data_IF_986285583602
#
_entry.id   IF_986285583602
#
_cell.length_a   1.000
_cell.length_b   1.000
_cell.length_c   1.000
_cell.angle_alpha   90.00
_cell.angle_beta   90.00
_cell.angle_gamma   90.00
#
_symmetry.space_group_name_H-M   'P 1'
#
loop_
_entity.id
_entity.type
_entity.pdbx_description
1 polymer ?
#
# COMPACT_ATOMS: atom_id res chain seq x y z
N UNK A 1 -12.64 1.42 21.54
CA UNK A 1 -12.91 0.23 20.51
C UNK A 1 -11.76 0.55 19.93
N UNK A 2 -10.41 -0.75 20.30
CA UNK A 2 -9.43 -0.87 19.82
C UNK A 2 -9.13 -1.50 18.34
N UNK A 3 -8.45 0.06 17.26
CA UNK A 3 -8.78 -0.39 16.23
C UNK A 3 -7.71 -1.84 15.51
N UNK A 4 -8.61 -2.17 14.40
CA UNK A 4 -8.01 -3.53 14.08
C UNK A 4 -6.43 -3.38 13.79
N UNK A 5 -5.73 -4.55 13.98
CA UNK A 5 -4.25 -4.54 13.55
C UNK A 5 -4.32 -3.98 12.05
N UNK A 6 -3.61 -3.32 11.71
CA UNK A 6 -2.98 -3.50 10.13
C UNK A 6 -3.14 -4.90 9.42
N UNK A 7 -3.51 -5.03 8.43
CA UNK A 7 -3.21 -6.01 7.39
C UNK A 7 -2.11 -5.82 6.55
N UNK A 8 -1.23 -6.97 6.23
CA UNK A 8 0.12 -6.34 5.74
C UNK A 8 -0.01 -7.87 4.33
N UNK A 9 -0.03 -7.86 3.30
CA UNK A 9 0.21 -8.51 2.64
C UNK A 9 1.26 -8.49 1.74
N UNK A 10 2.33 -10.09 1.53
CA UNK A 10 3.39 -9.59 0.98
C UNK A 10 3.12 -11.01 -0.14
N UNK A 11 3.69 -10.39 -1.31
CA UNK A 11 3.78 -11.22 -2.80
C UNK A 11 5.26 -11.02 -3.41
N UNK A 12 5.82 -12.02 -3.88
CA UNK A 12 6.65 -12.12 -5.23
C UNK A 12 6.43 -11.49 -6.17
N UNK A 13 7.18 -10.86 -6.31
CA UNK A 13 6.90 -9.22 -7.91
C UNK A 13 6.97 -10.61 -9.21
N UNK A 14 7.58 -11.43 -8.73
CA UNK A 14 7.68 -12.05 -11.02
C UNK A 14 8.20 -13.36 -10.83
N UNK A 15 8.99 -13.90 -9.63
CA UNK A 15 9.82 -15.27 -9.75
C UNK A 15 9.10 -15.88 -8.51
N UNK A 16 9.77 -17.40 -8.40
CA UNK A 16 9.83 -17.93 -7.10
C UNK A 16 10.82 -17.38 -5.94
N UNK A 17 11.48 -17.08 -6.19
CA UNK A 17 13.00 -16.70 -5.48
C UNK A 17 12.35 -15.35 -4.70
N UNK A 18 11.71 -14.66 -5.68
CA UNK A 18 10.71 -13.53 -5.04
C UNK A 18 9.83 -13.68 -3.97
N UNK A 19 9.06 -14.38 -4.17
CA UNK A 19 7.93 -15.86 -3.24
C UNK A 19 8.67 -16.10 -2.41
N UNK A 20 9.60 -16.21 -2.21
CA UNK A 20 10.37 -16.68 -0.88
C UNK A 20 11.40 -16.08 0.00
N UNK A 21 12.31 -14.69 -0.92
CA UNK A 21 12.49 -13.70 -0.53
C UNK A 21 11.08 -12.62 0.42
N UNK A 22 10.12 -12.83 -0.16
CA UNK A 22 8.32 -12.42 0.65
C UNK A 22 8.45 -12.85 1.54
N UNK A 23 8.19 -14.03 1.47
CA UNK A 23 7.49 -14.71 2.73
C UNK A 23 8.83 -15.13 3.77
N UNK A 24 9.81 -14.50 3.84
CA UNK A 24 11.32 -14.41 4.98
C UNK A 24 10.48 -12.97 5.60
N UNK A 25 10.10 -12.01 4.21
CA UNK A 25 9.54 -10.68 5.24
C UNK A 25 8.41 -10.49 5.57
N UNK A 26 7.51 -11.33 5.16
CA UNK A 26 6.18 -11.82 6.39
C UNK A 26 6.58 -12.29 7.10
N UNK A 27 7.75 -13.44 7.64
CA UNK A 27 7.90 -13.80 8.64
C UNK A 27 8.43 -12.68 9.88
N UNK A 28 9.26 -12.16 9.61
CA UNK A 28 9.17 -10.91 10.06
C UNK A 28 8.93 -9.61 10.36
N UNK A 29 7.87 -9.44 9.84
CA UNK A 29 6.65 -8.31 10.16
C UNK A 29 6.06 -8.98 10.99
N UNK A 30 5.86 -10.59 11.06
CA UNK A 30 5.35 -11.34 12.04
C UNK A 30 5.68 -11.55 13.52
N UNK A 31 7.14 -11.42 13.13
CA UNK A 31 7.71 -11.43 14.43
C UNK A 31 7.89 -10.30 15.23
N UNK A 32 7.33 -9.41 14.35
CA UNK A 32 7.70 -7.86 15.10
C UNK A 32 5.90 -7.35 15.71
N UNK A 33 5.20 -8.04 15.55
CA UNK A 33 4.01 -8.22 15.55
C UNK A 33 2.79 -7.34 14.51
N UNK A 34 2.92 -7.97 13.72
CA UNK A 34 1.70 -7.15 12.42
C UNK A 34 1.45 -8.39 11.64
N UNK A 35 0.62 -8.64 11.19
CA UNK A 35 -0.60 -9.12 10.90
C UNK A 35 -0.69 -9.23 8.89
N UNK A 36 1.42 -10.48 8.92
CA UNK A 36 1.13 -10.45 7.32
C UNK A 36 0.98 -11.64 6.63
N UNK A 37 0.10 -11.40 5.61
CA UNK A 37 -0.23 -12.88 4.80
C UNK A 37 0.89 -13.17 3.64
N UNK A 38 1.00 -13.84 3.00
CA UNK A 38 2.08 -14.15 1.85
C UNK A 38 1.06 -14.98 0.64
N UNK A 39 1.41 -14.78 -0.64
CA UNK A 39 0.83 -14.81 -1.55
C UNK A 39 1.65 -14.64 -3.06
N UNK A 40 1.92 -16.11 -3.86
CA UNK A 40 2.90 -16.65 -4.30
C UNK A 40 2.78 -15.15 -5.71
N UNK A 41 3.88 -15.30 -6.39
CA UNK A 41 4.03 -14.32 -7.54
C UNK A 41 3.19 -14.57 -8.89
N UNK A 42 2.79 -15.73 -8.61
CA UNK A 42 1.54 -15.69 -9.93
C UNK A 42 0.88 -15.01 -9.77
N UNK A 43 0.34 -15.11 -8.67
CA UNK A 43 -1.20 -13.83 -8.59
C UNK A 43 -0.87 -12.31 -9.11
N UNK A 44 0.11 -12.39 -9.03
CA UNK A 44 0.56 -11.05 -9.77
C UNK A 44 0.39 -10.77 -11.43
N UNK A 45 0.87 -12.16 -11.57
CA UNK A 45 0.61 -12.61 -13.45
C UNK A 45 -0.67 -11.47 -13.84
N UNK A 46 -0.51 -11.35 -15.49
CA UNK A 46 -1.38 -10.54 -16.29
C UNK A 46 -2.51 -10.70 -16.28
N UNK A 47 -2.84 -12.39 -16.03
CA UNK A 47 -4.39 -13.18 -15.71
C UNK A 47 -4.62 -13.51 -14.68
N UNK A 48 -4.22 -12.70 -13.69
CA UNK A 48 -4.43 -12.75 -12.20
C UNK A 48 -4.25 -11.88 -10.88
N UNK A 49 -3.84 -11.06 -11.73
CA UNK A 49 -3.71 -9.56 -11.11
C UNK A 49 -5.01 -9.00 -10.96
N UNK A 50 -6.02 -8.76 -11.73
CA UNK A 50 -7.20 -8.03 -11.94
C UNK A 50 -7.73 -9.51 -10.76
N UNK A 51 -8.06 -9.81 -10.62
CA UNK A 51 -8.75 -10.93 -9.66
C UNK A 51 -8.34 -11.25 -7.80
N UNK A 52 -6.99 -10.55 -7.98
CA UNK A 52 -6.10 -9.65 -6.57
C UNK A 52 -7.50 -10.07 -5.44
N UNK A 53 -7.54 -10.46 -4.61
CA UNK A 53 -8.23 -9.64 -3.33
C UNK A 53 -7.47 -9.29 -2.51
N UNK A 54 -8.06 -7.78 -2.42
CA UNK A 54 -7.30 -6.34 -1.59
C UNK A 54 -7.67 -6.15 -0.44
N UNK A 55 -9.37 -6.97 -0.13
CA UNK A 55 -10.30 -6.18 0.72
C UNK A 55 -9.91 -6.71 2.01
N UNK A 56 -9.69 -4.82 3.10
CA UNK A 56 -9.21 -5.19 4.13
C UNK A 56 -7.30 -5.48 4.31
N UNK A 57 -6.71 -5.13 3.05
CA UNK A 57 -6.17 -4.83 3.46
C UNK A 57 -5.21 -3.54 2.99
N UNK A 58 -4.23 -3.28 4.29
CA UNK A 58 -3.75 -1.74 4.19
C UNK A 58 -2.51 -1.39 3.79
N UNK A 59 -1.41 -2.32 3.60
CA UNK A 59 -0.37 -2.70 2.61
C UNK A 59 0.02 -3.61 2.06
N UNK A 60 0.58 -3.39 0.55
CA UNK A 60 0.92 -5.16 -0.01
C UNK A 60 2.92 -4.45 0.13
N UNK A 61 3.01 -5.43 0.23
CA UNK A 61 5.00 -5.35 0.22
C UNK A 61 5.21 -6.61 -1.39
N UNK A 62 5.90 -5.77 -2.22
CA UNK A 62 5.84 -6.35 -3.21
C UNK A 62 7.64 -6.68 -3.81
N UNK A 63 8.01 -7.95 -4.01
CA UNK A 63 9.67 -8.14 -3.45
C UNK A 63 10.12 -8.58 -5.04
N UNK A 64 11.55 -8.56 -5.45
CA UNK A 64 12.20 -8.56 -6.34
C UNK A 64 13.38 -8.53 -5.95
N UNK A 65 14.01 -9.69 -6.25
CA UNK A 65 15.79 -10.16 -6.13
C UNK A 65 16.29 -9.74 -7.29
N UNK A 66 15.95 -9.58 -8.49
CA UNK A 66 16.54 -9.98 -9.72
C UNK A 66 17.00 -7.89 -10.43
N UNK A 67 17.50 -7.94 -10.92
CA UNK A 67 18.08 -6.18 -11.11
C UNK A 67 16.72 -6.03 -12.08
N UNK A 68 16.46 -6.55 -12.62
CA UNK A 68 15.42 -5.52 -14.24
C UNK A 68 13.91 -6.05 -13.63
N UNK A 69 13.97 -5.75 -12.91
CA UNK A 69 12.55 -4.94 -11.35
C UNK A 69 11.81 -3.63 -11.50
N UNK A 70 12.21 -2.78 -12.20
CA UNK A 70 11.46 -1.81 -12.41
C UNK A 70 10.06 -1.51 -13.57
N UNK A 71 10.40 -2.15 -14.84
CA UNK A 71 9.28 -1.96 -15.38
C UNK A 71 7.86 -3.23 -15.32
N UNK A 72 8.23 -4.27 -14.42
CA UNK A 72 7.60 -4.85 -13.49
C UNK A 72 6.59 -4.41 -12.60
N UNK A 73 7.53 -3.73 -11.76
CA UNK A 73 7.07 -3.24 -10.61
C UNK A 73 5.59 -1.94 -11.09
N UNK A 74 6.53 -1.09 -11.89
CA UNK A 74 5.42 0.21 -12.66
C UNK A 74 4.06 -1.02 -12.22
N UNK A 75 4.18 -1.61 -13.76
CA UNK A 75 3.12 -2.30 -14.08
C UNK A 75 2.38 -3.07 -12.64
N UNK A 76 2.70 -3.69 -12.07
CA UNK A 76 1.95 -4.00 -11.23
C UNK A 76 1.39 -3.25 -10.07
N UNK A 77 2.00 -2.23 -9.89
CA UNK A 77 1.65 -0.84 -8.80
C UNK A 77 0.49 -0.60 -9.16
N UNK A 78 0.61 -0.01 -10.61
CA UNK A 78 -0.63 0.62 -11.54
C UNK A 78 -2.16 -0.29 -11.46
N UNK A 79 -1.70 -1.27 -11.36
CA UNK A 79 -3.05 -2.72 -11.12
C UNK A 79 -3.40 -2.78 -9.84
N UNK A 80 -2.20 -2.80 -9.00
CA UNK A 80 -3.12 -2.83 -7.49
C UNK A 80 -3.68 -1.30 -7.36
N UNK A 81 -2.91 -0.15 -7.39
CA UNK A 81 -3.67 0.97 -7.50
C UNK A 81 -5.34 1.03 -8.22
N UNK A 82 -5.52 0.57 -9.07
CA UNK A 82 -6.85 0.80 -10.22
C UNK A 82 -7.84 -0.40 -8.66
N UNK A 83 -7.26 -1.49 -8.45
CA UNK A 83 -7.63 -2.38 -7.22
C UNK A 83 -8.36 -1.83 -6.28
N UNK A 84 -7.48 -0.70 -5.73
CA UNK A 84 -7.37 -0.02 -4.45
C UNK A 84 -6.74 0.75 -4.14
N UNK A 85 -7.17 1.74 -4.23
CA UNK A 85 -6.61 3.27 -4.56
C UNK A 85 -5.90 3.83 -3.06
N UNK A 86 -6.69 3.39 -1.73
CA UNK A 86 -6.39 3.35 -0.36
C UNK A 86 -5.10 2.78 0.39
N UNK A 87 -4.51 1.31 -0.52
CA UNK A 87 -3.47 0.56 -0.27
C UNK A 87 -2.08 0.81 -0.32
N UNK A 88 -1.28 0.87 0.59
CA UNK A 88 -0.31 1.33 0.90
C UNK A 88 0.76 0.16 -0.23
N UNK A 89 1.57 0.91 -1.13
CA UNK A 89 2.46 -0.05 -1.95
C UNK A 89 3.95 0.10 -1.68
N UNK A 90 4.56 -1.10 -0.91
CA UNK A 90 5.79 -0.96 -0.71
C UNK A 90 6.38 -1.88 -1.63
N UNK A 91 7.58 -1.24 -2.44
CA UNK A 91 8.58 -2.28 -3.38
C UNK A 91 9.93 -2.45 -2.35
N UNK A 92 9.93 -4.04 -2.40
CA UNK A 92 11.68 -3.95 -2.23
C UNK A 92 12.55 -4.82 -2.80
N UNK A 93 13.14 -4.50 -3.34
CA UNK A 93 14.70 -4.43 -4.43
C UNK A 93 15.65 -4.74 -3.39
N UNK A 94 16.24 -5.99 -3.01
CA UNK A 94 17.05 -6.72 -2.43
C UNK A 94 18.47 -6.53 -2.78
N UNK A 95 18.23 -6.18 -4.16
CA UNK A 95 20.08 -5.88 -5.08
C UNK A 95 20.28 -4.67 -5.15
N UNK A 96 19.41 -3.48 -5.25
CA UNK A 96 19.37 -2.59 -5.62
C UNK A 96 19.91 -1.51 -4.36
N UNK A 97 21.17 -1.13 -4.83
CA UNK A 97 21.49 0.29 -3.72
C UNK A 97 20.76 0.94 -3.46
N UNK A 98 21.24 1.84 -2.05
CA UNK A 98 20.90 3.36 -1.39
C UNK A 98 20.06 4.01 -2.18
N UNK A 99 20.51 4.29 -3.87
CA UNK A 99 20.30 5.54 -4.40
C UNK A 99 18.37 4.56 -4.99
N UNK A 100 18.21 3.21 -4.71
CA UNK A 100 16.90 3.46 -5.09
C UNK A 100 15.65 2.93 -4.21
N UNK A 101 16.60 3.82 -2.65
CA UNK A 101 15.38 3.96 -1.68
C UNK A 101 14.79 5.14 -1.89
N UNK A 102 15.07 6.12 -2.89
CA UNK A 102 14.54 7.60 -2.62
C UNK A 102 12.96 7.45 -3.25
N UNK A 103 12.75 8.50 -2.76
CA UNK A 103 11.24 9.29 -2.59
C UNK A 103 11.09 8.91 -4.23
N UNK A 104 11.93 10.03 -4.92
CA UNK A 104 11.57 10.12 -6.67
C UNK A 104 11.66 8.69 -7.05
N UNK A 105 12.16 7.53 -6.81
CA UNK A 105 11.84 6.29 -7.23
C UNK A 105 10.85 5.65 -7.29
N UNK A 106 10.64 5.73 -5.67
CA UNK A 106 9.25 4.98 -5.57
C UNK A 106 8.09 5.61 -6.05
N UNK A 107 8.13 6.56 -6.09
CA UNK A 107 6.41 8.53 -7.15
C UNK A 107 7.28 7.81 -8.79
N UNK A 108 8.39 7.24 -9.17
CA UNK A 108 8.86 6.80 -10.70
C UNK A 108 8.04 5.40 -11.08
N UNK A 109 7.76 4.34 -10.03
CA UNK A 109 7.16 3.17 -10.23
C UNK A 109 5.68 3.22 -10.08
N UNK A 110 5.35 3.98 -8.80
CA UNK A 110 3.79 4.27 -8.33
C UNK A 110 3.41 3.36 -7.18
N UNK A 111 4.57 3.85 -6.52
CA UNK A 111 4.55 2.91 -5.08
C UNK A 111 4.65 4.05 -4.17
N UNK A 112 3.97 3.97 -2.72
CA UNK A 112 4.30 5.04 -1.91
C UNK A 112 5.64 5.42 -0.99
N UNK A 113 6.14 4.06 -1.29
CA UNK A 113 7.90 3.75 -0.48
C UNK A 113 8.83 2.06 -1.09
N UNK A 114 9.95 2.92 -0.85
CA UNK A 114 10.85 1.55 -1.29
C UNK A 114 11.52 1.43 -0.15
N UNK A 115 12.67 -0.17 -0.45
CA UNK A 115 12.96 -0.62 0.42
C UNK A 115 14.23 -1.27 -0.14
N UNK A 116 14.98 -1.54 0.48
CA UNK A 116 16.61 -2.55 -0.11
C UNK A 116 16.31 -3.78 0.70
N UNK A 117 16.01 -4.02 2.14
CA UNK A 117 16.33 -4.86 3.19
C UNK A 117 14.52 -5.32 3.91
N UNK A 118 14.58 -6.18 4.71
CA UNK A 118 12.98 -6.34 5.31
C UNK A 118 12.89 -5.64 6.23
N UNK A 119 14.15 -5.17 7.35
CA UNK A 119 14.24 -4.27 8.42
C UNK A 119 13.83 -2.38 7.77
N UNK A 120 14.82 -2.15 6.82
CA UNK A 120 13.90 -0.60 5.94
C UNK A 120 12.45 -1.16 5.39
N UNK A 121 11.67 -2.29 4.71
CA UNK A 121 10.44 -2.15 4.36
C UNK A 121 9.21 -2.23 5.48
N UNK A 122 9.97 -2.72 6.42
CA UNK A 122 9.26 -2.16 7.97
C UNK A 122 8.94 -1.02 8.74
N UNK A 123 10.54 -0.26 8.40
CA UNK A 123 10.59 0.86 8.58
C UNK A 123 9.71 1.74 7.84
N UNK A 124 9.91 1.79 6.61
CA UNK A 124 8.99 2.16 5.46
C UNK A 124 7.37 1.98 5.96
N UNK A 125 7.01 0.91 5.92
CA UNK A 125 5.37 0.80 6.92
C UNK A 125 5.10 1.53 7.77
N UNK A 126 5.79 1.20 8.78
CA UNK A 126 5.62 2.29 10.01
C UNK A 126 5.47 3.73 10.02
N UNK A 127 6.33 3.93 9.26
CA UNK A 127 6.51 5.75 8.66
C UNK A 127 4.98 5.90 8.23
N UNK A 128 4.71 5.02 6.81
CA UNK A 128 3.21 5.52 6.10
C UNK A 128 2.15 5.41 7.34
N UNK A 129 2.21 4.22 8.30
CA UNK A 129 1.12 4.05 8.93
C UNK A 129 0.62 5.82 9.93
N UNK A 130 1.95 5.90 10.17
CA UNK A 130 1.83 6.71 11.21
C UNK A 130 1.32 8.13 10.63
N UNK A 131 2.04 8.52 9.19
CA UNK A 131 0.85 9.64 8.15
C UNK A 131 -0.20 9.35 7.93
N UNK A 132 -0.91 8.06 8.25
CA UNK A 132 -2.48 7.61 7.86
C UNK A 132 -2.90 8.19 9.47
N UNK A 133 -2.26 7.61 10.48
CA UNK A 133 -2.93 8.02 11.71
C UNK A 133 -3.13 9.45 12.06
N UNK A 134 -2.23 10.55 11.52
CA UNK A 134 -2.13 11.88 12.28
C UNK A 134 -2.88 12.56 10.80
N UNK A 135 -3.18 11.86 9.76
CA UNK A 135 -4.43 12.84 8.85
C UNK A 135 -5.59 13.35 9.81
N UNK A 136 -6.03 14.29 9.44
CA UNK A 136 -7.16 14.58 10.49
C UNK A 136 -8.41 13.97 9.57
N UNK A 137 -9.44 13.61 9.81
CA UNK A 137 -10.44 13.50 9.42
C UNK A 137 -10.90 14.59 8.03
N UNK A 138 -11.82 14.29 6.98
CA UNK A 138 -12.06 15.39 6.22
C UNK A 138 -12.66 15.80 7.18
N UNK A 139 -12.94 16.90 6.81
CA UNK A 139 -13.69 17.90 7.98
C UNK A 139 -15.30 17.74 7.11
N UNK A 140 -16.06 16.94 7.94
CA UNK A 140 -17.40 17.06 7.23
C UNK A 140 -18.21 18.08 7.15
N UNK A 141 -17.95 18.93 5.69
CA UNK A 141 -18.40 20.48 5.50
C UNK A 141 -19.61 20.11 5.98
N UNK A 142 -20.45 20.36 7.09
CA UNK A 142 -21.71 20.60 8.18
C UNK A 142 -21.72 22.01 6.99
N UNK A 143 -22.18 21.86 5.58
CA UNK A 143 -23.33 22.75 5.40
C UNK A 143 -24.70 22.58 6.12
N UNK A 144 -24.41 23.80 6.75
CA UNK A 144 -25.75 23.99 7.61
C UNK A 144 -26.85 24.05 6.52
N UNK A 145 -27.77 23.62 6.96
CA UNK A 145 -29.28 23.71 6.14
C UNK A 145 -29.66 25.02 6.23
N UNK A 146 -29.64 25.84 4.51
CA UNK A 146 -29.44 27.25 4.45
C UNK A 146 -31.10 27.59 5.27
N UNK A 147 -31.21 27.93 6.19
CA UNK A 147 -32.60 28.57 7.01
C UNK A 147 -33.43 28.80 5.54
N UNK A 148 -34.54 28.25 5.57
CA UNK A 148 -35.53 28.77 4.28
C UNK A 148 -35.72 30.06 4.80
N UNK A 149 -36.19 30.95 3.39
CA UNK A 149 -36.32 32.32 3.96
C UNK A 149 -37.27 32.73 4.45
N UNK A 150 -37.03 33.26 5.48
CA UNK A 150 -38.05 33.80 6.41
C UNK A 150 -39.52 34.07 5.43
N UNK A 151 -40.67 33.63 5.72
CA UNK A 151 -41.64 33.75 4.89
C UNK A 151 -41.98 34.82 4.34
N UNK A 152 -42.67 35.25 3.37
CA UNK A 152 -43.24 36.40 2.56
C UNK A 152 -44.07 36.55 3.75
N UNK A 153 -44.08 37.73 4.95
CA UNK A 153 -45.30 37.83 5.36
C UNK A 153 -46.51 38.59 4.33
N UNK A 154 -47.34 38.49 4.05
CA UNK A 154 -48.77 38.70 3.59
C UNK A 154 -49.32 39.96 4.33
N UNK A 155 -48.84 41.10 4.04
CA UNK A 155 -49.40 42.36 4.67
C UNK A 155 -50.67 41.97 3.57
N UNK A 156 -51.86 41.57 4.85
CA UNK A 156 -53.27 41.56 3.75
C UNK A 156 -53.65 43.10 3.45
#
# INVERSE_FOLDING_TARGET
EAAAAPRLLCIGGRSALDSIATEMLARTLCGAGHAATVKPAADLSPRSIDTLDLDGIDAVFVGYLGEAWRTRARYVCRHLRRRSAGVKIIVVAWQDGAASTRAETAASIGADAMATSAEQAMQRWLELDAVTVEAPAPAVDEREPASPPAGLALAG
#
